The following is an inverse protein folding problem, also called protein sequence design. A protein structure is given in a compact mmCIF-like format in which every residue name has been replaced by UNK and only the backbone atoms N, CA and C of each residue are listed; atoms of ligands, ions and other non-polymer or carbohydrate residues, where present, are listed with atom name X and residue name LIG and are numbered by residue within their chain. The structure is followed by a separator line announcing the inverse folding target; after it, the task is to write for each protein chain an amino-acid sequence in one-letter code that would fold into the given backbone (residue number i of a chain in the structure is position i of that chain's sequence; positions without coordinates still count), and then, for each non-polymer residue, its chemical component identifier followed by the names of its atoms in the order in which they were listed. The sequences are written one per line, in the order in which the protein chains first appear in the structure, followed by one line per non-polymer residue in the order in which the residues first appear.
data_IF_019960535965
#
_entry.id   IF_019960535965
#
_cell.length_a   1.000
_cell.length_b   1.000
_cell.length_c   1.000
_cell.angle_alpha   90.00
_cell.angle_beta   90.00
_cell.angle_gamma   90.00
#
_symmetry.space_group_name_H-M   'P 1'
#
loop_
_entity.id
_entity.type
_entity.pdbx_description
1 polymer ?
#
# COMPACT_ATOMS: atom_id res chain seq x y z
N UNK A 1 4.55 51.49 42.82
CA UNK A 1 5.16 50.20 43.42
C UNK A 1 3.55 49.40 43.40
N UNK A 2 2.38 49.54 43.72
CA UNK A 2 1.20 49.33 43.81
C UNK A 2 0.55 49.48 42.11
N UNK A 3 0.94 50.49 41.66
CA UNK A 3 0.25 50.33 40.05
C UNK A 3 1.46 49.43 39.30
N UNK A 4 2.85 49.39 39.37
CA UNK A 4 3.41 48.51 39.21
C UNK A 4 2.67 46.58 38.80
N UNK A 5 2.71 46.24 40.51
CA UNK A 5 1.68 45.07 40.63
C UNK A 5 0.77 45.01 39.84
N UNK A 6 -0.54 45.69 39.78
CA UNK A 6 -1.65 45.06 39.03
C UNK A 6 -1.23 45.29 37.55
N UNK A 7 -0.44 45.84 37.10
CA UNK A 7 -0.31 45.89 35.67
C UNK A 7 0.38 44.71 35.58
N UNK A 8 1.52 44.06 36.25
CA UNK A 8 2.18 42.84 36.36
C UNK A 8 0.94 42.09 36.04
N UNK A 9 0.04 41.95 37.00
CA UNK A 9 -1.26 40.85 37.19
C UNK A 9 -1.83 40.90 36.10
N UNK A 10 -1.93 42.14 35.37
CA UNK A 10 -3.02 42.34 33.94
C UNK A 10 -2.13 41.02 32.98
N UNK A 11 -0.67 41.47 32.86
CA UNK A 11 -0.19 41.05 32.03
C UNK A 11 0.35 39.71 32.02
N UNK A 12 0.47 39.24 33.17
CA UNK A 12 0.53 37.69 33.90
C UNK A 12 -0.61 37.04 33.29
N UNK A 13 -1.96 37.88 33.26
CA UNK A 13 -3.29 36.78 33.05
C UNK A 13 -3.28 37.02 31.79
N UNK A 14 -3.19 38.30 30.89
CA UNK A 14 -3.18 37.69 29.59
C UNK A 14 -2.35 36.60 28.80
N UNK A 15 -1.19 36.77 29.42
CA UNK A 15 -0.25 35.78 29.00
C UNK A 15 -0.74 34.40 28.63
N UNK A 16 -1.02 34.00 30.15
CA UNK A 16 -1.79 32.88 30.76
C UNK A 16 -2.55 32.61 29.78
N UNK A 17 -3.81 33.32 29.53
CA UNK A 17 -5.12 33.29 28.43
C UNK A 17 -4.71 32.71 26.81
N UNK A 18 -3.34 33.87 26.97
CA UNK A 18 -2.65 33.47 25.13
C UNK A 18 -2.29 31.69 25.11
N UNK A 19 -1.42 31.22 26.15
CA UNK A 19 -0.96 30.44 26.48
C UNK A 19 -1.97 29.14 26.66
N UNK A 20 -2.86 29.16 27.09
CA UNK A 20 -4.10 28.57 26.77
C UNK A 20 -5.38 28.21 26.24
N UNK A 21 -4.99 29.43 25.53
CA UNK A 21 -5.41 29.52 23.88
C UNK A 21 -5.03 28.54 22.87
N UNK A 22 -3.29 28.62 23.02
CA UNK A 22 -2.66 28.54 22.24
C UNK A 22 -2.37 26.58 22.49
N UNK A 23 -2.79 26.31 23.81
CA UNK A 23 -2.94 24.96 24.49
C UNK A 23 -4.08 24.20 23.93
N UNK A 24 -4.84 25.00 23.27
CA UNK A 24 -5.91 24.23 22.62
C UNK A 24 -6.23 24.45 21.22
N UNK A 25 -5.68 24.91 20.39
CA UNK A 25 -5.56 25.39 19.56
C UNK A 25 -4.21 24.16 19.19
N UNK A 26 -3.70 23.93 19.76
CA UNK A 26 -2.39 22.73 19.61
C UNK A 26 -2.87 21.26 19.95
N UNK A 27 -3.84 21.17 20.83
CA UNK A 27 -4.68 20.30 21.37
C UNK A 27 -5.76 19.76 20.38
N UNK A 28 -6.17 20.65 19.35
CA UNK A 28 -6.71 20.16 18.39
C UNK A 28 -6.05 19.92 16.75
N UNK A 29 -4.84 20.54 16.84
CA UNK A 29 -4.05 20.09 15.66
C UNK A 29 -3.65 18.92 15.81
N UNK A 30 -3.35 18.43 17.45
CA UNK A 30 -2.70 17.35 17.45
C UNK A 30 -3.90 16.23 17.25
N UNK A 31 -5.44 16.40 17.70
CA UNK A 31 -5.98 15.73 17.30
C UNK A 31 -6.47 15.16 15.60
N UNK A 32 -6.28 16.40 14.91
CA UNK A 32 -6.74 16.36 13.64
C UNK A 32 -5.21 15.26 12.95
N UNK A 33 -3.96 15.90 13.37
CA UNK A 33 -2.97 15.03 12.34
C UNK A 33 -2.71 13.25 13.37
N UNK A 34 -3.31 12.95 14.46
CA UNK A 34 -4.04 11.87 15.10
C UNK A 34 -4.81 10.82 14.22
N UNK A 35 -5.98 11.86 13.73
CA UNK A 35 -7.03 11.16 12.97
C UNK A 35 -6.20 11.39 11.31
N UNK A 36 -5.78 11.97 10.47
CA UNK A 36 -5.14 12.35 9.57
C UNK A 36 -3.66 10.51 9.48
N UNK A 37 -3.69 10.33 10.18
CA UNK A 37 -2.29 9.32 10.56
C UNK A 37 -3.40 8.17 10.63
N UNK A 38 -4.42 7.75 11.78
CA UNK A 38 -4.94 6.63 11.29
C UNK A 38 -5.61 6.24 9.99
N UNK A 39 -5.85 7.72 9.33
CA UNK A 39 -6.70 7.34 7.66
C UNK A 39 -5.72 6.58 6.69
N UNK A 40 -4.32 7.53 6.73
CA UNK A 40 -3.27 7.02 5.91
C UNK A 40 -2.51 5.96 6.42
N UNK A 41 -2.83 5.41 7.26
CA UNK A 41 -2.75 3.96 8.16
C UNK A 41 -3.65 2.92 7.21
N UNK A 42 -5.16 2.94 7.51
CA UNK A 42 -6.14 2.34 6.79
C UNK A 42 -5.47 2.63 5.37
N UNK A 43 -5.12 3.72 4.75
CA UNK A 43 -4.84 3.00 3.03
C UNK A 43 -3.48 2.79 2.55
N UNK A 44 -2.87 3.09 3.81
CA UNK A 44 -1.49 1.79 3.09
C UNK A 44 -1.71 0.16 3.98
N UNK A 45 -2.58 -0.08 4.45
CA UNK A 45 -3.06 -1.50 4.66
C UNK A 45 -3.76 -1.86 3.62
N UNK A 46 -4.29 -0.95 2.57
CA UNK A 46 -5.28 -1.60 1.89
C UNK A 46 -4.10 -1.39 0.30
N UNK A 47 -3.47 -0.42 0.30
CA UNK A 47 -2.79 -0.59 -0.68
C UNK A 47 -1.72 -1.73 -0.94
N UNK A 48 -0.88 -1.97 0.86
CA UNK A 48 -0.55 -3.45 0.77
C UNK A 48 -1.06 -4.88 0.56
N UNK A 49 -2.33 -4.48 0.52
CA UNK A 49 -3.41 -5.73 0.45
C UNK A 49 -3.49 -6.18 -1.09
N UNK A 50 -3.81 -4.71 -1.97
CA UNK A 50 -4.01 -4.89 -3.23
C UNK A 50 -2.50 -5.84 -4.05
N UNK A 51 -1.30 -5.03 -3.27
CA UNK A 51 0.13 -5.45 -3.99
C UNK A 51 -0.01 -6.58 -3.46
N UNK A 52 -0.17 -7.30 -2.45
CA UNK A 52 0.22 -9.13 -2.35
C UNK A 52 -1.17 -9.39 -2.92
N UNK A 53 -1.99 -9.36 -3.37
CA UNK A 53 -3.10 -9.81 -4.25
C UNK A 53 -2.58 -9.99 -5.59
N UNK A 54 -1.60 -8.91 -6.26
CA UNK A 54 -1.25 -8.58 -7.43
C UNK A 54 -0.39 -9.35 -7.70
N UNK A 55 0.97 -9.41 -6.78
CA UNK A 55 1.56 -10.07 -6.77
C UNK A 55 1.38 -11.93 -6.46
N UNK A 56 0.21 -12.54 -5.97
CA UNK A 56 -0.16 -14.09 -6.33
C UNK A 56 -0.49 -13.95 -7.68
N UNK A 57 -1.40 -12.63 -8.18
CA UNK A 57 -2.27 -13.28 -8.90
C UNK A 57 -0.98 -13.26 -10.19
N UNK A 58 -0.11 -12.34 -10.49
CA UNK A 58 1.20 -12.40 -11.24
C UNK A 58 1.82 -14.03 -11.15
N UNK A 59 1.93 -14.47 -10.12
CA UNK A 59 2.64 -15.41 -9.59
C UNK A 59 1.85 -16.65 -10.60
N UNK A 60 0.39 -16.46 -10.15
CA UNK A 60 -0.38 -17.63 -11.02
C UNK A 60 -0.57 -17.54 -12.44
N UNK A 61 -0.44 -16.59 -12.85
CA UNK A 61 -0.24 -16.33 -14.36
C UNK A 61 0.85 -16.59 -14.68
N UNK A 62 2.21 -16.42 -14.49
CA UNK A 62 3.34 -16.68 -14.24
C UNK A 62 3.36 -18.27 -14.69
N UNK A 63 2.72 -18.71 -14.07
CA UNK A 63 2.81 -20.56 -13.82
C UNK A 63 1.44 -21.19 -14.64
N UNK A 64 0.67 -20.34 -14.65
CA UNK A 64 -0.50 -20.65 -15.97
C UNK A 64 0.27 -20.27 -17.14
N UNK A 65 1.26 -19.26 -17.67
CA UNK A 65 2.24 -19.67 -18.41
C UNK A 65 2.83 -20.52 -18.98
N UNK A 66 3.56 -21.02 -18.03
CA UNK A 66 4.64 -21.79 -18.04
C UNK A 66 4.05 -23.45 -18.33
N UNK A 67 2.80 -23.85 -17.83
CA UNK A 67 2.12 -24.97 -18.14
C UNK A 67 1.59 -24.92 -19.63
N UNK A 68 1.29 -23.76 -19.59
CA UNK A 68 0.83 -23.73 -21.17
C UNK A 68 1.60 -23.75 -22.18
N UNK A 69 3.03 -23.21 -22.22
CA UNK A 69 4.21 -23.10 -22.97
C UNK A 69 4.87 -24.80 -22.66
N UNK A 70 4.37 -25.27 -21.94
CA UNK A 70 5.16 -26.78 -21.71
C UNK A 70 4.05 -28.08 -22.27
N UNK A 71 2.45 -27.45 -22.09
CA UNK A 71 1.58 -28.24 -22.86
C UNK A 71 1.90 -28.63 -24.45
N UNK A 72 2.19 -26.67 -25.06
CA UNK A 72 2.11 -26.37 -26.22
C UNK A 72 3.42 -27.19 -27.16
N UNK A 73 4.70 -26.84 -26.05
CA UNK A 73 5.85 -27.94 -26.78
C UNK A 73 5.77 -29.08 -26.44
N UNK A 74 5.26 -29.68 -25.70
CA UNK A 74 4.32 -31.67 -25.72
C UNK A 74 3.82 -31.70 -26.58
N UNK A 75 2.76 -30.92 -26.99
CA UNK A 75 1.92 -31.37 -28.47
C UNK A 75 2.63 -30.64 -29.08
N UNK A 76 3.34 -30.01 -29.50
CA UNK A 76 4.25 -29.99 -30.81
C UNK A 76 4.87 -30.86 -31.23
N UNK A 77 5.71 -31.57 -30.13
CA UNK A 77 6.51 -32.88 -29.83
C UNK A 77 5.68 -34.14 -30.35
N UNK A 78 4.83 -34.22 -30.16
CA UNK A 78 3.69 -35.16 -30.39
C UNK A 78 3.26 -35.06 -31.69
N UNK A 79 3.08 -34.42 -31.76
CA UNK A 79 2.55 -34.24 -33.56
C UNK A 79 3.86 -34.54 -34.76
N UNK A 80 4.80 -33.87 -34.05
CA UNK A 80 5.87 -33.83 -35.02
C UNK A 80 6.59 -35.25 -34.93
N UNK A 81 6.59 -36.04 -34.01
CA UNK A 81 6.57 -37.88 -33.70
C UNK A 81 5.74 -38.27 -34.54
N UNK A 82 4.21 -37.86 -34.91
CA UNK A 82 3.48 -38.98 -35.42
C UNK A 82 3.38 -38.43 -36.75
N UNK A 83 4.48 -37.31 -37.54
CA UNK A 83 4.78 -37.16 -38.72
C UNK A 83 6.28 -38.42 -39.12
N UNK A 84 7.13 -37.92 -38.21
CA UNK A 84 8.14 -39.35 -38.55
C UNK A 84 7.61 -40.61 -38.40
N UNK A 85 7.06 -40.72 -37.33
CA UNK A 85 6.35 -42.18 -37.62
C UNK A 85 5.64 -42.62 -38.74
N UNK A 86 4.58 -41.55 -39.40
CA UNK A 86 3.42 -41.76 -40.81
C UNK A 86 4.79 -42.05 -41.35
N UNK A 87 5.82 -41.12 -41.78
CA UNK A 87 6.89 -41.51 -43.02
C UNK A 87 7.61 -42.47 -43.05
N UNK A 88 7.69 -42.82 -41.74
CA UNK A 88 8.78 -44.59 -41.92
C UNK A 88 7.63 -45.47 -42.14
N UNK A 89 6.71 -45.37 -42.04
CA UNK A 89 5.14 -46.51 -42.23
C UNK A 89 5.49 -46.14 -43.72
N UNK A 90 5.20 -44.95 -44.43
CA UNK A 90 4.75 -44.96 -45.99
C UNK A 90 5.89 -45.42 -46.53
N UNK A 91 7.41 -45.82 -46.03
CA UNK A 91 8.98 -45.91 -46.68
C UNK A 91 8.88 -47.19 -46.68
N UNK A 92 7.95 -47.88 -45.92
CA UNK A 92 7.75 -49.11 -46.62
C UNK A 92 7.10 -49.71 -47.49
#
# INVERSE_FOLDING_TARGET
LQLNIADDYFKAKAQVERLEADLQQKDEEIYDLKHDLISEQIKLESKDAAIKELKSANQELELNKMRLEAALDESLLGARNEQISGKTDQSK
#
